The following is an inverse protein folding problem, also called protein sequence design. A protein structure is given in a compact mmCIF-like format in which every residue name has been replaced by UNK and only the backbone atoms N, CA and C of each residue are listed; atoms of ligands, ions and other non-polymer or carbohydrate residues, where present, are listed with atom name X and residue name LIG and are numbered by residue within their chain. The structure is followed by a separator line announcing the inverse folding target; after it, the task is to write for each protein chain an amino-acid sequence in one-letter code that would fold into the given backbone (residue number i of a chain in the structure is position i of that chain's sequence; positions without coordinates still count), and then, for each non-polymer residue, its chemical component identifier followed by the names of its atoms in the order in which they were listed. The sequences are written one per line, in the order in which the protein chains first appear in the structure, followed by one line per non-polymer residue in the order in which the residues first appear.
data_IF_155255650814
#
_entry.id   IF_155255650814
#
_cell.length_a   1.000
_cell.length_b   1.000
_cell.length_c   1.000
_cell.angle_alpha   90.00
_cell.angle_beta   90.00
_cell.angle_gamma   90.00
#
_symmetry.space_group_name_H-M   'P 1'
#
loop_
_entity.id
_entity.type
_entity.pdbx_description
1 polymer ?
#
# COMPACT_ATOMS: atom_id res chain seq x y z
N UNK A 1 12.47 -31.70 29.02
CA UNK A 1 12.40 -32.90 27.89
C UNK A 1 11.35 -34.04 27.44
N UNK A 2 9.88 -33.17 28.39
CA UNK A 2 8.94 -33.88 28.36
C UNK A 2 7.88 -33.57 26.92
N UNK A 3 7.94 -33.13 26.64
CA UNK A 3 7.08 -32.31 25.05
C UNK A 3 7.22 -32.76 24.02
N UNK A 4 8.08 -33.90 23.69
CA UNK A 4 8.41 -34.08 22.40
C UNK A 4 7.93 -35.53 21.87
N UNK A 5 7.12 -35.87 22.51
CA UNK A 5 6.49 -37.63 22.73
C UNK A 5 5.39 -37.88 22.19
N UNK A 6 4.81 -36.55 21.85
CA UNK A 6 3.02 -36.30 20.99
C UNK A 6 2.84 -35.88 20.07
N UNK A 7 4.64 -35.26 18.97
CA UNK A 7 4.65 -34.31 18.01
C UNK A 7 4.38 -35.39 17.03
N UNK A 8 2.99 -35.43 15.91
CA UNK A 8 2.74 -35.96 14.65
C UNK A 8 3.96 -35.73 13.77
N UNK A 9 4.10 -36.19 12.58
CA UNK A 9 4.70 -35.81 11.69
C UNK A 9 3.78 -35.05 10.38
N UNK A 10 3.05 -33.80 10.64
CA UNK A 10 2.57 -32.91 10.22
C UNK A 10 2.87 -31.86 9.44
N UNK A 11 3.58 -32.35 8.32
CA UNK A 11 3.46 -31.12 7.41
C UNK A 11 2.49 -29.69 7.07
N UNK A 12 2.65 -28.33 7.34
CA UNK A 12 2.08 -27.31 6.95
C UNK A 12 2.08 -26.67 5.76
N UNK A 13 3.36 -27.00 4.86
CA UNK A 13 3.85 -26.40 4.39
C UNK A 13 3.04 -25.88 2.67
N UNK A 14 1.91 -27.09 3.16
CA UNK A 14 0.73 -26.37 1.50
C UNK A 14 0.08 -25.14 2.15
N UNK A 15 0.04 -24.98 2.77
CA UNK A 15 -1.21 -24.10 3.14
C UNK A 15 -0.07 -22.85 2.59
N UNK A 16 1.28 -22.54 2.64
CA UNK A 16 2.03 -21.27 1.52
C UNK A 16 1.40 -21.74 0.25
N UNK A 17 1.55 -22.49 -1.02
CA UNK A 17 1.09 -22.47 -1.91
C UNK A 17 0.25 -22.51 -2.03
N UNK A 18 -1.25 -22.80 -1.78
CA UNK A 18 -2.73 -22.96 -1.83
C UNK A 18 -2.67 -21.38 -1.13
N UNK A 19 -2.87 -20.88 -0.23
CA UNK A 19 -3.31 -19.21 0.25
C UNK A 19 -1.96 -18.40 -0.53
N UNK A 20 -0.73 -17.96 -0.68
CA UNK A 20 -0.12 -16.77 -0.85
C UNK A 20 -0.01 -17.01 -2.33
N UNK A 21 -0.05 -18.23 -3.32
CA UNK A 21 -0.01 -18.00 -4.77
C UNK A 21 -1.19 -17.44 -4.87
N UNK A 22 -2.58 -17.91 -5.06
CA UNK A 22 -3.66 -17.11 -5.64
C UNK A 22 -3.90 -15.36 -5.03
N UNK A 23 -3.51 -15.58 -3.87
CA UNK A 23 -3.61 -14.20 -3.13
C UNK A 23 -2.50 -12.97 -4.20
N UNK A 24 -1.43 -13.75 -4.23
CA UNK A 24 -0.56 -12.83 -5.09
C UNK A 24 -1.15 -13.01 -6.48
N UNK A 25 -1.96 -13.65 -7.13
CA UNK A 25 -2.38 -13.76 -8.56
C UNK A 25 -3.57 -12.43 -8.40
N UNK A 26 -4.34 -12.87 -7.47
CA UNK A 26 -5.44 -11.74 -7.54
C UNK A 26 -4.80 -10.24 -7.47
N UNK A 27 -4.13 -10.08 -6.50
CA UNK A 27 -2.88 -8.69 -6.65
C UNK A 27 -2.77 -8.24 -7.81
N UNK A 28 -1.82 -9.31 -8.50
CA UNK A 28 -1.18 -8.88 -9.97
C UNK A 28 -2.33 -8.62 -10.67
N UNK A 29 -3.29 -8.85 -10.58
CA UNK A 29 -4.41 -8.86 -11.71
C UNK A 29 -4.94 -7.55 -11.25
N UNK A 30 -5.47 -6.84 -9.91
CA UNK A 30 -5.48 -5.83 -9.68
C UNK A 30 -4.71 -4.93 -10.00
N UNK A 31 -3.39 -4.99 -9.73
CA UNK A 31 -2.58 -3.78 -10.33
C UNK A 31 -2.41 -3.67 -11.74
N UNK A 32 -2.90 -4.80 -12.57
CA UNK A 32 -2.43 -5.14 -14.25
C UNK A 32 -3.76 -3.65 -14.48
N UNK A 33 -4.81 -4.33 -13.79
CA UNK A 33 -6.09 -3.37 -13.77
C UNK A 33 -5.98 -1.54 -13.09
N UNK A 34 -5.11 -1.90 -12.78
CA UNK A 34 -4.93 -0.11 -12.22
C UNK A 34 -3.93 0.12 -13.31
N UNK A 35 -2.63 0.06 -13.66
CA UNK A 35 -2.31 0.12 -15.22
C UNK A 35 -2.93 0.37 -16.28
N UNK A 36 -3.67 -0.68 -17.00
CA UNK A 36 -4.76 -0.40 -17.52
C UNK A 36 -5.55 0.83 -17.79
N UNK A 37 -6.24 0.74 -16.22
CA UNK A 37 -7.24 2.00 -16.05
C UNK A 37 -6.57 3.64 -16.33
N UNK A 38 -5.27 3.83 -15.76
CA UNK A 38 -4.41 4.89 -16.10
C UNK A 38 -3.81 4.95 -17.31
N UNK A 39 -3.46 3.63 -18.58
CA UNK A 39 -3.05 4.04 -19.63
C UNK A 39 -4.44 4.48 -20.20
N UNK A 40 -5.81 3.81 -20.14
CA UNK A 40 -6.79 3.95 -21.26
C UNK A 40 -7.69 5.27 -20.78
N UNK A 41 -6.97 5.99 -19.75
CA UNK A 41 -7.63 7.30 -19.19
C UNK A 41 -6.76 8.52 -19.50
N UNK A 42 -5.25 8.17 -20.10
CA UNK A 42 -4.25 8.90 -20.08
C UNK A 42 -3.53 9.54 -18.88
N UNK A 43 -4.04 8.86 -17.62
CA UNK A 43 -3.22 9.64 -16.34
C UNK A 43 -2.13 9.55 -16.70
N UNK A 44 -0.83 10.47 -16.01
CA UNK A 44 0.10 10.07 -15.87
C UNK A 44 0.68 9.06 -15.17
N UNK A 45 2.14 8.23 -15.33
CA UNK A 45 2.27 7.38 -14.59
C UNK A 45 3.28 8.25 -13.33
N UNK A 46 3.01 7.55 -11.85
CA UNK A 46 3.30 8.43 -10.85
C UNK A 46 4.24 7.59 -9.67
N UNK A 47 4.76 7.78 -9.17
CA UNK A 47 6.03 7.51 -7.91
C UNK A 47 5.40 5.97 -7.06
N UNK A 48 4.23 6.18 -7.12
CA UNK A 48 3.32 5.19 -6.77
C UNK A 48 3.17 4.12 -7.21
N UNK A 49 2.73 4.04 -8.50
CA UNK A 49 2.97 2.76 -9.11
C UNK A 49 4.47 1.94 -9.82
N UNK A 50 5.39 2.47 -9.82
CA UNK A 50 6.37 2.05 -9.72
C UNK A 50 6.69 1.19 -8.76
N UNK A 51 6.48 1.54 -7.38
CA UNK A 51 6.52 1.38 -5.86
C UNK A 51 5.84 0.60 -5.95
N UNK A 52 4.38 0.25 -6.22
CA UNK A 52 3.51 -1.03 -5.82
C UNK A 52 3.80 -1.79 -6.88
N UNK A 53 4.47 -1.72 -8.03
CA UNK A 53 5.26 -2.86 -8.61
C UNK A 53 6.29 -3.71 -8.41
N UNK A 54 7.09 -2.92 -7.55
CA UNK A 54 8.49 -3.10 -7.35
C UNK A 54 7.97 -3.74 -5.71
N UNK A 55 6.66 -3.41 -4.94
CA UNK A 55 6.16 -4.29 -3.97
C UNK A 55 5.86 -5.73 -4.28
N UNK A 56 5.32 -5.75 -5.44
CA UNK A 56 5.00 -6.79 -5.98
C UNK A 56 5.93 -7.73 -6.23
N UNK A 57 7.21 -7.40 -6.89
CA UNK A 57 8.54 -8.03 -7.58
C UNK A 57 8.70 -8.51 -6.03
N UNK A 58 9.44 -8.01 -5.03
CA UNK A 58 9.98 -8.19 -4.07
C UNK A 58 9.12 -9.28 -3.00
N UNK A 59 7.36 -9.20 -3.34
CA UNK A 59 6.73 -10.19 -2.68
C UNK A 59 6.59 -11.80 -3.17
N UNK A 60 6.70 -11.62 -4.86
CA UNK A 60 6.60 -12.71 -5.49
C UNK A 60 8.00 -13.60 -5.19
N UNK A 61 9.29 -13.15 -5.60
CA UNK A 61 10.39 -12.77 -4.83
C UNK A 61 10.75 -13.96 -3.51
N UNK A 62 10.20 -13.48 -2.41
CA UNK A 62 9.50 -13.71 -1.41
C UNK A 62 9.26 -15.24 -1.15
N UNK A 63 7.91 -15.44 -1.55
CA UNK A 63 7.44 -16.80 -1.82
C UNK A 63 7.67 -17.97 -2.87
N UNK A 64 8.54 -17.29 -3.73
CA UNK A 64 9.11 -18.06 -4.45
C UNK A 64 10.62 -18.91 -4.02
N UNK A 65 11.32 -18.18 -3.03
CA UNK A 65 12.26 -18.52 -2.18
C UNK A 65 11.70 -19.31 -0.86
N UNK A 66 10.85 -19.29 -0.44
CA UNK A 66 10.08 -19.95 0.49
C UNK A 66 9.34 -21.27 0.21
N UNK A 67 9.04 -21.23 -1.38
CA UNK A 67 8.39 -22.50 -1.92
C UNK A 67 9.74 -23.07 -2.19
N UNK A 68 11.08 -22.99 -2.53
CA UNK A 68 12.00 -23.47 -2.98
C UNK A 68 12.66 -24.42 -1.33
N UNK A 69 12.28 -23.64 -0.30
CA UNK A 69 12.32 -24.26 1.22
C UNK A 69 11.39 -24.74 1.57
N UNK A 70 10.17 -25.35 0.94
CA UNK A 70 9.31 -26.23 1.63
C UNK A 70 9.84 -27.36 0.35
N UNK A 71 10.86 -27.73 -0.53
CA UNK A 71 11.21 -28.76 -1.03
C UNK A 71 12.24 -29.31 -0.53
N UNK A 72 12.72 -28.74 0.49
CA UNK A 72 13.82 -29.13 1.75
C UNK A 72 12.88 -29.83 3.06
N UNK A 73 11.80 -29.31 3.12
CA UNK A 73 11.01 -30.04 4.16
C UNK A 73 10.79 -28.64 5.44
N UNK A 74 10.57 -27.41 5.01
CA UNK A 74 9.85 -25.89 5.11
C UNK A 74 8.86 -26.24 5.63
N UNK A 75 8.08 -25.90 6.86
CA UNK A 75 6.81 -26.34 7.25
C UNK A 75 6.33 -27.84 8.13
N UNK A 76 7.51 -28.77 8.29
CA UNK A 76 7.65 -29.84 8.88
C UNK A 76 8.16 -29.77 10.06
N UNK A 77 8.15 -30.04 11.56
CA UNK A 77 8.27 -29.55 12.89
C UNK A 77 10.29 -30.18 12.59
N UNK A 78 10.53 -29.54 12.94
CA UNK A 78 12.53 -29.60 13.00
C UNK A 78 12.85 -30.55 12.94
N UNK A 79 12.40 -31.68 14.39
CA UNK A 79 12.98 -32.92 14.87
C UNK A 79 12.99 -33.79 14.16
N UNK A 80 11.83 -33.80 12.53
CA UNK A 80 11.63 -35.15 11.46
C UNK A 80 12.51 -34.39 10.12
N UNK A 81 13.48 -33.63 10.09
CA UNK A 81 14.59 -33.07 9.44
C UNK A 81 15.70 -33.64 9.70
N UNK A 82 16.55 -34.13 8.47
CA UNK A 82 17.86 -34.07 8.56
C UNK A 82 18.47 -33.07 8.87
N UNK A 83 19.70 -32.70 9.72
CA UNK A 83 20.58 -31.81 9.95
C UNK A 83 21.13 -30.55 8.20
N UNK A 84 20.98 -31.18 7.31
CA UNK A 84 21.77 -30.66 5.69
C UNK A 84 19.83 -30.38 5.24
N UNK A 85 18.71 -31.05 5.85
CA UNK A 85 17.43 -30.55 4.98
C UNK A 85 17.73 -29.53 5.87
N UNK A 86 17.00 -29.16 7.03
CA UNK A 86 17.42 -27.70 7.93
C UNK A 86 17.85 -26.62 7.35
N UNK A 87 18.71 -26.78 7.43
CA UNK A 87 19.94 -25.71 6.80
C UNK A 87 20.05 -25.24 5.77
N UNK A 88 19.55 -25.94 4.26
CA UNK A 88 18.80 -25.78 3.27
C UNK A 88 17.63 -25.14 3.00
N UNK A 89 16.57 -25.34 4.52
CA UNK A 89 15.38 -24.48 4.47
C UNK A 89 15.65 -23.42 4.87
N UNK A 90 15.84 -23.69 6.43
CA UNK A 90 16.50 -22.17 7.07
C UNK A 90 17.20 -21.04 6.06
N UNK A 91 18.35 -22.01 5.31
CA UNK A 91 18.97 -20.94 4.36
C UNK A 91 17.68 -20.03 3.23
N UNK A 92 16.90 -20.97 2.62
CA UNK A 92 15.91 -20.58 1.85
C UNK A 92 15.22 -19.40 2.41
N UNK A 93 14.23 -19.64 3.77
CA UNK A 93 14.08 -18.33 4.85
C UNK A 93 14.78 -17.30 5.11
N UNK A 94 15.96 -17.50 5.57
CA UNK A 94 16.90 -15.98 5.97
C UNK A 94 17.03 -15.12 4.17
N UNK A 95 17.61 -15.84 2.89
CA UNK A 95 17.27 -14.96 1.89
C UNK A 95 15.64 -14.63 1.61
N UNK A 96 14.88 -15.45 1.89
CA UNK A 96 13.58 -15.11 1.56
C UNK A 96 13.31 -13.65 2.21
N UNK A 97 13.93 -13.60 3.71
CA UNK A 97 13.05 -12.52 4.80
C UNK A 97 13.16 -11.06 4.31
N UNK A 98 14.18 -10.44 4.00
CA UNK A 98 14.46 -9.49 3.36
C UNK A 98 13.81 -8.67 2.28
N UNK A 99 12.84 -9.79 1.43
CA UNK A 99 11.86 -9.44 0.53
C UNK A 99 10.94 -9.40 1.33
N UNK A 100 10.19 -10.15 2.25
CA UNK A 100 9.38 -9.96 2.80
C UNK A 100 8.85 -9.00 3.88
N UNK A 101 10.04 -8.14 3.86
CA UNK A 101 9.66 -6.97 4.66
C UNK A 101 10.01 -5.79 4.08
N UNK A 102 10.79 -6.03 2.49
CA UNK A 102 11.06 -4.56 1.61
C UNK A 102 9.53 -4.67 0.77
N UNK A 103 8.37 -5.89 0.43
CA UNK A 103 7.26 -5.68 0.20
C UNK A 103 6.67 -5.03 0.40
N UNK A 104 5.85 -5.40 1.53
CA UNK A 104 4.99 -4.42 2.12
C UNK A 104 5.41 -3.00 3.24
N UNK A 105 6.70 -2.86 2.67
CA UNK A 105 7.44 -1.49 2.94
C UNK A 105 7.23 -0.81 2.15
N UNK A 106 7.18 -0.95 0.44
CA UNK A 106 6.73 -0.04 -0.36
C UNK A 106 5.72 -0.18 -0.90
N UNK A 107 4.95 -0.87 -0.51
CA UNK A 107 3.60 -1.00 -0.50
C UNK A 107 2.57 -0.06 0.14
N UNK A 108 3.23 0.25 1.50
CA UNK A 108 3.07 1.30 2.90
C UNK A 108 2.87 2.82 1.71
N UNK A 109 4.85 2.72 1.68
CA UNK A 109 5.10 4.14 0.86
C UNK A 109 3.95 4.37 -0.56
N UNK A 110 4.06 3.59 -1.22
CA UNK A 110 3.25 3.79 -2.31
C UNK A 110 1.89 4.44 -2.16
N UNK A 111 0.92 3.48 -0.62
CA UNK A 111 0.38 3.97 -0.39
C UNK A 111 -0.29 5.50 0.01
N UNK A 112 0.82 6.14 0.80
CA UNK A 112 1.01 7.22 2.15
C UNK A 112 1.20 8.31 0.61
N UNK A 113 2.33 7.99 -0.37
CA UNK A 113 2.64 8.96 -1.80
C UNK A 113 1.18 9.11 -2.63
N UNK A 114 0.77 8.11 -2.49
CA UNK A 114 -1.03 8.54 -2.95
C UNK A 114 -1.43 9.24 -1.95
N UNK A 115 -1.65 9.28 -0.72
CA UNK A 115 -2.75 10.04 -0.03
C UNK A 115 -1.85 11.51 0.18
N UNK A 116 -0.59 11.66 0.23
CA UNK A 116 -0.06 12.70 0.07
C UNK A 116 -0.01 13.35 -1.41
N UNK A 117 -0.95 13.13 -2.54
CA UNK A 117 -1.29 13.40 -3.37
C UNK A 117 -2.26 14.57 -3.64
N UNK A 118 -3.20 13.24 -2.79
CA UNK A 118 -4.39 13.70 -2.84
C UNK A 118 -4.89 14.66 -1.67
N UNK A 119 -4.61 14.69 -0.56
CA UNK A 119 -4.73 15.20 0.95
C UNK A 119 -3.72 16.22 1.25
N UNK A 120 -2.53 16.48 0.34
CA UNK A 120 -1.38 17.19 0.84
C UNK A 120 -1.53 18.76 0.73
N UNK A 121 -2.86 19.39 0.55
CA UNK A 121 -3.05 20.76 0.57
C UNK A 121 -3.05 20.99 2.20
N UNK A 122 -3.76 20.32 2.98
CA UNK A 122 -3.36 20.60 4.49
C UNK A 122 -1.67 19.79 5.19
N UNK A 123 -1.78 21.30 5.25
CA UNK A 123 -0.08 21.50 6.36
C UNK A 123 0.00 20.23 7.64
N UNK A 124 -0.36 20.33 8.17
CA UNK A 124 -0.65 19.41 9.21
C UNK A 124 -0.79 17.81 8.73
N UNK A 125 -1.30 17.48 7.88
CA UNK A 125 -1.54 16.19 7.28
C UNK A 125 -0.61 15.63 6.44
N UNK A 126 -0.04 16.33 5.67
CA UNK A 126 1.45 16.54 4.98
C UNK A 126 2.35 16.13 5.73
N UNK A 127 2.61 16.78 6.83
CA UNK A 127 3.69 16.65 8.06
C UNK A 127 3.39 15.22 8.56
N UNK A 128 2.38 14.87 8.92
CA UNK A 128 2.06 13.24 9.43
C UNK A 128 2.03 12.34 8.47
N UNK A 129 1.58 12.24 7.02
CA UNK A 129 2.35 11.50 6.23
C UNK A 129 3.50 11.50 5.75
N UNK A 130 3.98 12.82 6.16
CA UNK A 130 5.96 12.48 5.89
C UNK A 130 6.48 11.57 7.31
N UNK A 131 5.80 12.02 8.61
CA UNK A 131 6.36 11.29 9.46
C UNK A 131 6.02 9.43 8.79
N UNK A 132 4.96 9.15 8.72
CA UNK A 132 4.65 7.93 8.56
C UNK A 132 5.75 7.05 7.58
N UNK A 133 5.88 7.98 6.72
CA UNK A 133 6.79 7.66 5.32
C UNK A 133 8.47 6.92 5.89
N UNK A 134 8.52 8.12 6.58
CA UNK A 134 9.81 8.34 7.37
C UNK A 134 10.31 7.15 8.71
N UNK A 135 9.03 7.03 9.25
CA UNK A 135 8.95 6.13 10.21
C UNK A 135 9.10 4.69 9.81
N UNK A 136 8.21 4.52 8.66
CA UNK A 136 8.28 2.74 7.87
C UNK A 136 9.60 2.81 7.54
N UNK A 137 9.89 3.99 6.59
CA UNK A 137 11.28 3.13 6.15
C UNK A 137 12.62 3.13 7.45
N UNK A 138 12.21 3.83 8.35
CA UNK A 138 13.82 4.03 9.22
C UNK A 138 13.63 2.55 9.96
N UNK A 139 12.20 2.25 10.53
CA UNK A 139 11.71 0.97 11.11
C UNK A 139 11.94 -0.66 10.19
N UNK A 140 11.91 -0.27 9.42
CA UNK A 140 11.96 -1.51 8.76
C UNK A 140 13.66 -1.95 7.88
N UNK A 141 14.16 -0.19 7.43
CA UNK A 141 15.99 -0.32 7.26
C UNK A 141 16.30 -1.17 8.33
N UNK A 142 15.97 -0.86 9.30
CA UNK A 142 16.50 -0.86 10.93
C UNK A 142 16.64 -2.66 11.25
N UNK A 143 15.31 -2.97 10.69
CA UNK A 143 15.02 -4.92 10.68
C UNK A 143 16.03 -5.15 9.72
N UNK A 144 16.18 -4.72 8.32
CA UNK A 144 16.89 -5.45 7.65
C UNK A 144 18.28 -5.67 7.59
N UNK A 145 18.52 -4.63 8.58
CA UNK A 145 20.49 -4.72 9.06
C UNK A 145 20.21 -5.55 9.89
N UNK A 146 19.62 -5.76 10.82
CA UNK A 146 19.76 -6.73 12.10
C UNK A 146 19.68 -8.23 11.55
N UNK A 147 18.79 -8.20 10.53
CA UNK A 147 18.75 -9.84 9.57
C UNK A 147 20.63 -10.11 9.03
N UNK A 148 20.86 -9.19 8.81
CA UNK A 148 22.42 -9.32 8.64
C UNK A 148 23.72 -9.36 9.41
N UNK A 149 23.38 -8.95 10.34
CA UNK A 149 24.01 -8.22 11.46
C UNK A 149 23.77 -9.07 12.83
N UNK A 150 22.80 -9.67 13.15
CA UNK A 150 22.48 -10.70 14.50
C UNK A 150 23.55 -11.62 14.66
N UNK A 151 24.19 -12.19 13.94
CA UNK A 151 25.21 -13.02 14.09
C UNK A 151 26.57 -12.28 13.80
N UNK A 152 27.77 -12.76 14.96
CA UNK A 152 29.21 -12.38 14.42
C UNK A 152 29.90 -12.79 12.63
N UNK A 153 29.04 -13.58 12.55
CA UNK A 153 29.03 -14.10 10.97
C UNK A 153 27.81 -14.47 10.20
N UNK A 154 27.63 -13.92 9.37
CA UNK A 154 26.33 -13.94 8.44
C UNK A 154 25.99 -15.32 8.10
N UNK A 155 27.27 -16.60 8.20
CA UNK A 155 26.94 -18.09 7.82
C UNK A 155 26.59 -18.76 8.76
N UNK A 156 26.35 -18.67 10.26
CA UNK A 156 25.59 -18.66 11.73
C UNK A 156 23.88 -18.37 11.62
N UNK A 157 23.80 -17.51 10.82
CA UNK A 157 22.41 -17.70 10.72
C UNK A 157 21.34 -19.01 10.17
N UNK A 158 22.00 -19.27 9.59
CA UNK A 158 21.78 -20.97 9.21
C UNK A 158 22.27 -22.22 9.77
N UNK A 159 23.50 -21.83 9.93
CA UNK A 159 24.08 -23.28 10.87
C UNK A 159 24.22 -22.39 12.41
N UNK A 160 23.09 -23.14 12.95
CA UNK A 160 23.00 -22.77 14.27
C UNK A 160 23.96 -23.88 14.91
N UNK A 161 24.26 -24.80 14.58
CA UNK A 161 25.12 -26.03 15.35
C UNK A 161 26.46 -25.36 16.33
N UNK A 162 26.56 -25.53 17.14
CA UNK A 162 27.73 -25.61 17.85
C UNK A 162 28.30 -23.78 17.68
N UNK A 163 27.57 -22.83 17.29
CA UNK A 163 27.45 -20.95 17.32
C UNK A 163 26.55 -20.08 18.13
N UNK A 164 25.83 -20.90 19.22
CA UNK A 164 24.48 -20.52 19.47
C UNK A 164 24.61 -18.71 20.50
N UNK A 165 26.23 -19.11 21.08
CA UNK A 165 27.01 -17.99 22.00
C UNK A 165 27.25 -16.52 20.88
N UNK A 166 27.53 -17.03 19.37
CA UNK A 166 27.75 -15.63 18.93
C UNK A 166 26.58 -14.88 18.10
N UNK A 167 25.28 -15.33 17.95
CA UNK A 167 24.21 -14.78 17.62
C UNK A 167 23.60 -14.28 19.15
N UNK A 168 22.70 -13.13 18.52
CA UNK A 168 21.74 -12.39 19.77
C UNK A 168 21.27 -13.22 20.33
N UNK A 169 20.29 -13.15 21.53
CA UNK A 169 19.50 -14.18 22.41
C UNK A 169 17.88 -14.04 21.37
N UNK A 170 17.52 -15.04 21.38
CA UNK A 170 15.99 -15.09 21.16
C UNK A 170 15.06 -14.16 21.33
N UNK A 171 15.23 -14.16 22.73
CA UNK A 171 14.50 -12.85 23.36
C UNK A 171 14.33 -11.40 22.53
N UNK A 172 15.79 -10.75 21.96
CA UNK A 172 16.43 -9.67 21.52
C UNK A 172 15.41 -9.93 20.46
N UNK A 173 15.81 -11.07 19.55
CA UNK A 173 15.46 -10.91 17.96
C UNK A 173 13.42 -11.02 17.74
N UNK A 174 12.78 -11.57 18.91
CA UNK A 174 11.62 -11.64 19.05
C UNK A 174 10.91 -10.04 19.82
N UNK A 175 12.01 -9.25 20.56
CA UNK A 175 11.14 -7.79 21.08
C UNK A 175 11.38 -6.89 19.91
N UNK A 176 12.49 -7.11 19.04
CA UNK A 176 12.56 -6.18 17.81
C UNK A 176 11.59 -6.36 16.75
N UNK A 177 11.29 -7.78 16.28
CA UNK A 177 10.50 -7.81 15.82
C UNK A 177 8.80 -7.61 15.82
N UNK A 178 8.32 -7.66 17.61
CA UNK A 178 7.40 -7.26 18.14
C UNK A 178 7.30 -5.50 17.69
N UNK A 179 8.37 -5.12 18.11
CA UNK A 179 8.67 -3.40 17.95
C UNK A 179 8.48 -2.91 16.24
N UNK A 180 8.92 -4.00 15.31
CA UNK A 180 8.39 -3.57 14.31
C UNK A 180 7.20 -3.77 13.53
N UNK A 181 6.54 -5.09 14.13
CA UNK A 181 4.95 -5.95 13.52
C UNK A 181 4.13 -4.37 14.33
N UNK A 182 4.01 -3.95 15.57
CA UNK A 182 3.57 -3.01 16.42
C UNK A 182 3.59 -1.84 15.38
N UNK A 183 4.54 -1.12 15.53
CA UNK A 183 5.17 0.01 14.31
C UNK A 183 4.20 -0.23 13.09
N UNK A 184 4.28 -1.04 12.19
CA UNK A 184 3.85 -1.31 11.36
C UNK A 184 2.18 -1.18 10.84
N UNK A 185 1.67 -1.84 12.07
CA UNK A 185 0.04 -2.43 12.40
C UNK A 185 0.06 -0.79 12.88
N UNK A 186 0.57 -0.26 13.30
CA UNK A 186 0.10 1.26 13.50
C UNK A 186 -0.26 2.33 12.47
N UNK A 187 1.11 2.20 11.42
CA UNK A 187 0.86 3.05 10.43
C UNK A 187 -0.48 2.45 9.72
N UNK A 188 -0.33 1.52 9.62
CA UNK A 188 -1.70 0.70 8.79
C UNK A 188 -3.36 1.02 9.10
N UNK A 189 -3.51 1.59 10.26
CA UNK A 189 -4.11 2.09 11.32
C UNK A 189 -4.38 3.45 10.82
N UNK A 190 -3.61 4.20 11.00
CA UNK A 190 -2.99 5.21 10.96
C UNK A 190 -3.53 5.77 8.92
N UNK A 191 -2.57 5.49 8.28
CA UNK A 191 -3.22 5.43 6.94
C UNK A 191 -4.56 4.73 6.48
N UNK A 192 -5.75 4.23 7.46
CA UNK A 192 -6.70 3.94 6.98
C UNK A 192 -7.57 4.57 7.52
N UNK A 193 -7.41 5.03 8.49
CA UNK A 193 -8.39 6.18 9.51
C UNK A 193 -7.87 7.46 8.74
N UNK A 194 -6.98 8.32 8.11
CA UNK A 194 -6.71 9.66 7.66
C UNK A 194 -7.47 9.52 6.53
N UNK A 195 -7.95 9.11 5.33
CA UNK A 195 -9.19 9.45 4.18
C UNK A 195 -10.27 9.07 4.74
N UNK A 196 -10.61 8.57 6.04
CA UNK A 196 -11.93 7.99 6.10
C UNK A 196 -12.76 9.22 6.69
N UNK A 197 -11.44 9.85 7.82
CA UNK A 197 -12.04 11.19 8.55
C UNK A 197 -12.19 12.48 8.11
N UNK A 198 -11.43 12.19 7.11
CA UNK A 198 -12.09 13.67 6.08
C UNK A 198 -13.22 13.45 4.64
N UNK A 199 -13.62 12.31 4.96
CA UNK A 199 -14.86 12.31 3.92
C UNK A 199 -16.04 11.91 4.86
N UNK A 200 -15.79 11.82 6.37
CA UNK A 200 -16.95 11.95 6.79
C UNK A 200 -17.57 13.37 6.91
N UNK A 201 -16.77 14.39 6.86
CA UNK A 201 -16.99 15.81 6.87
C UNK A 201 -17.93 16.11 5.78
N UNK A 202 -17.46 15.41 4.71
CA UNK A 202 -18.19 15.72 3.08
C UNK A 202 -19.06 15.16 2.58
N UNK A 203 -20.13 15.55 1.87
CA UNK A 203 -21.52 15.26 1.31
C UNK A 203 -20.70 14.19 0.33
N UNK A 204 -20.91 13.08 0.28
CA UNK A 204 -20.06 11.85 -0.29
C UNK A 204 -21.46 11.10 -1.41
N UNK A 205 -20.88 11.21 -2.08
CA UNK A 205 -22.38 10.37 -3.16
C UNK A 205 -22.36 8.75 -2.52
N UNK A 206 -23.53 7.60 -2.55
CA UNK A 206 -23.59 6.36 -1.77
C UNK A 206 -22.52 5.48 -2.51
N UNK A 207 -21.98 5.33 -3.88
CA UNK A 207 -21.38 4.59 -4.49
C UNK A 207 -20.46 4.95 -3.97
N UNK A 208 -19.41 5.55 -3.46
CA UNK A 208 -18.20 6.32 -3.40
C UNK A 208 -18.41 6.17 -1.31
N UNK A 209 -18.78 5.66 -0.79
CA UNK A 209 -19.57 5.86 0.62
C UNK A 209 -19.25 4.09 0.43
N UNK A 210 -19.95 3.51 -0.49
CA UNK A 210 -19.39 2.02 -0.56
C UNK A 210 -18.20 1.65 -0.39
N UNK A 211 -17.21 2.20 -1.23
CA UNK A 211 -16.29 1.75 -1.60
C UNK A 211 -14.93 2.05 -0.56
N UNK A 212 -15.31 3.60 0.29
CA UNK A 212 -14.42 4.01 1.74
C UNK A 212 -15.00 2.65 2.31
N UNK A 213 -15.99 2.00 2.89
CA UNK A 213 -16.46 1.44 3.46
C UNK A 213 -15.93 0.01 3.28
N UNK A 214 -15.58 -0.37 2.05
CA UNK A 214 -15.17 -1.91 1.58
C UNK A 214 -13.68 -1.61 2.46
N UNK A 215 -12.90 -0.48 1.81
CA UNK A 215 -10.97 -0.02 1.43
C UNK A 215 -10.86 -0.26 3.13
N UNK A 216 -11.72 0.62 4.32
CA UNK A 216 -12.14 0.25 5.75
C UNK A 216 -12.05 -1.29 5.93
N UNK A 217 -12.82 -2.07 5.65
CA UNK A 217 -12.66 -3.50 5.73
C UNK A 217 -11.28 -4.39 5.49
N UNK A 218 -11.07 -4.18 4.63
CA UNK A 218 -9.73 -4.49 3.88
C UNK A 218 -8.50 -4.21 4.74
N UNK A 219 -8.45 -2.86 5.02
CA UNK A 219 -7.44 -2.27 5.56
C UNK A 219 -7.65 -2.92 7.29
N UNK A 220 -8.95 -2.79 7.76
CA UNK A 220 -9.04 -3.65 8.90
C UNK A 220 -8.65 -4.94 9.43
N UNK A 221 -8.84 -5.91 7.91
CA UNK A 221 -7.99 -6.95 7.93
C UNK A 221 -6.62 -7.12 7.91
N UNK A 222 -6.10 -6.23 7.25
CA UNK A 222 -4.77 -5.89 7.24
C UNK A 222 -3.85 -6.13 8.80
N UNK A 223 -4.91 -4.92 9.54
CA UNK A 223 -4.21 -4.86 10.59
C UNK A 223 -4.79 -6.21 11.81
N UNK A 224 -5.46 -6.92 11.51
CA UNK A 224 -5.68 -7.88 12.23
C UNK A 224 -4.64 -8.92 11.95
N UNK A 225 -4.66 -9.15 10.73
CA UNK A 225 -3.21 -9.78 10.01
C UNK A 225 -2.33 -9.75 10.55
N UNK A 226 -1.32 -8.34 11.11
CA UNK A 226 -0.35 -7.88 11.55
C UNK A 226 0.00 -8.26 12.58
N UNK A 227 -1.27 -8.10 13.42
CA UNK A 227 -1.60 -8.53 15.15
C UNK A 227 -1.16 -10.11 15.13
N UNK A 228 -2.12 -10.77 14.35
CA UNK A 228 -1.57 -12.00 14.05
C UNK A 228 -0.44 -12.63 14.15
N UNK A 229 0.26 -12.49 13.17
CA UNK A 229 1.67 -12.20 12.81
C UNK A 229 2.72 -12.05 13.73
N UNK A 230 2.58 -10.70 14.56
CA UNK A 230 3.02 -10.15 15.89
C UNK A 230 2.93 -11.37 16.44
N UNK A 231 1.69 -11.54 17.43
CA UNK A 231 1.40 -12.77 18.48
C UNK A 231 2.36 -13.82 18.17
N UNK A 232 2.13 -14.60 16.67
CA UNK A 232 2.94 -15.84 15.95
C UNK A 232 4.71 -15.43 16.38
N UNK A 233 5.03 -14.47 16.24
CA UNK A 233 6.29 -14.46 16.92
C UNK A 233 6.89 -13.80 18.30
N UNK A 234 5.98 -14.57 19.19
CA UNK A 234 5.89 -14.82 20.80
C UNK A 234 5.60 -16.63 20.50
N UNK A 235 5.11 -17.27 19.51
CA UNK A 235 5.39 -18.75 19.75
C UNK A 235 6.70 -19.62 20.05
N UNK A 236 6.27 -20.67 20.63
CA UNK A 236 7.29 -21.91 20.51
C UNK A 236 8.59 -21.40 19.83
N UNK A 237 9.60 -21.20 20.25
CA UNK A 237 10.57 -20.55 19.17
C UNK A 237 11.73 -22.19 19.27
N UNK A 238 11.60 -23.02 19.82
CA UNK A 238 11.97 -24.43 19.45
C UNK A 238 11.81 -25.15 18.32
N UNK A 239 10.52 -24.65 17.27
CA UNK A 239 10.14 -25.39 16.12
C UNK A 239 9.99 -24.15 14.85
N UNK A 240 11.04 -23.69 14.61
CA UNK A 240 11.38 -22.46 13.99
C UNK A 240 10.53 -22.85 12.55
N UNK A 241 10.84 -24.25 12.23
CA UNK A 241 10.65 -24.91 10.50
C UNK A 241 8.93 -24.71 10.41
N UNK A 242 8.28 -25.09 11.45
CA UNK A 242 7.10 -25.14 11.70
C UNK A 242 5.90 -23.57 11.76
N UNK A 243 6.69 -23.15 12.38
CA UNK A 243 6.12 -21.75 13.12
C UNK A 243 6.04 -20.57 12.15
N UNK A 244 7.44 -20.69 11.26
CA UNK A 244 7.64 -19.55 10.27
C UNK A 244 6.51 -19.69 9.22
N UNK A 245 6.13 -20.94 8.72
CA UNK A 245 5.17 -20.98 7.87
C UNK A 245 3.91 -20.73 8.32
N UNK A 246 3.52 -19.92 9.77
CA UNK A 246 1.99 -19.49 9.58
C UNK A 246 2.57 -17.98 9.74
N UNK A 247 3.83 -17.46 10.05
CA UNK A 247 4.43 -16.37 10.06
C UNK A 247 4.18 -15.56 8.25
N UNK A 248 4.71 -16.48 7.75
CA UNK A 248 5.15 -16.53 5.80
C UNK A 248 3.75 -16.36 5.43
N UNK A 249 2.34 -16.79 5.65
CA UNK A 249 1.06 -17.02 5.76
C UNK A 249 0.35 -15.24 5.37
N UNK A 250 0.79 -15.04 7.20
CA UNK A 250 0.16 -13.94 7.46
C UNK A 250 1.34 -12.89 6.85
N UNK A 251 1.85 -12.72 6.89
CA UNK A 251 2.98 -11.46 5.85
C UNK A 251 2.24 -11.30 4.62
N UNK A 252 2.31 -12.70 3.51
CA UNK A 252 1.41 -12.74 2.36
C UNK A 252 0.42 -11.90 2.29
N UNK A 253 -0.59 -12.22 3.54
CA UNK A 253 -2.35 -11.66 3.35
C UNK A 253 -1.97 -10.35 3.60
N UNK A 254 -0.94 -10.06 4.80
CA UNK A 254 -0.89 -8.64 5.03
C UNK A 254 -0.46 -7.89 3.47
N UNK A 255 0.37 -7.99 2.74
CA UNK A 255 0.75 -7.29 1.60
C UNK A 255 0.47 -7.45 0.35
N UNK A 256 -0.55 -8.45 0.18
CA UNK A 256 -1.40 -8.33 -0.80
C UNK A 256 -2.79 -7.27 -0.16
N UNK A 257 -2.98 -7.32 1.04
CA UNK A 257 -4.09 -6.23 1.47
C UNK A 257 -3.82 -4.98 1.67
N UNK A 258 -2.44 -5.02 1.24
CA UNK A 258 -1.88 -3.22 1.71
C UNK A 258 -2.02 -2.80 -0.38
N UNK A 259 -1.39 -4.21 -0.93
CA UNK A 259 -1.54 -3.92 -2.38
C UNK A 259 -2.47 -3.80 -2.76
N UNK A 260 -3.88 -4.90 -2.20
CA UNK A 260 -5.41 -4.51 -3.01
C UNK A 260 -5.53 -3.01 -2.33
N UNK A 261 -5.75 -2.73 -1.02
CA UNK A 261 -6.24 -1.36 -0.93
C UNK A 261 -5.53 -0.63 -1.38
N UNK A 262 -4.26 -0.07 -2.02
CA UNK A 262 -3.43 1.01 -2.76
C UNK A 262 -4.08 1.14 -4.15
N UNK A 263 -4.44 0.29 -4.42
CA UNK A 263 -5.35 -0.25 -6.15
C UNK A 263 -6.23 0.62 -6.16
N UNK A 264 -7.71 -0.10 -5.29
CA UNK A 264 -8.83 0.24 -5.34
C UNK A 264 -8.84 1.89 -5.89
N UNK A 265 -8.85 2.76 -5.20
CA UNK A 265 -9.13 4.15 -5.52
C UNK A 265 -8.71 4.61 -7.72
N UNK A 266 -7.54 3.92 -7.85
CA UNK A 266 -7.44 3.99 -9.02
C UNK A 266 -8.39 3.36 -10.18
N UNK A 267 -9.36 2.45 -9.66
CA UNK A 267 -10.29 1.55 -10.66
C UNK A 267 -11.50 2.44 -10.29
N UNK A 268 -11.45 3.57 -9.51
CA UNK A 268 -12.85 3.97 -9.55
C UNK A 268 -13.44 4.50 -10.99
N UNK A 269 -11.99 4.89 -11.69
CA UNK A 269 -12.77 5.78 -13.23
C UNK A 269 -13.41 4.53 -13.90
N UNK A 270 -13.02 3.46 -13.84
CA UNK A 270 -13.05 2.39 -14.57
C UNK A 270 -14.38 1.99 -14.37
N UNK A 271 -15.14 2.06 -13.02
CA UNK A 271 -16.68 2.03 -13.28
C UNK A 271 -17.40 2.86 -13.73
N UNK A 272 -16.92 4.16 -13.49
CA UNK A 272 -17.89 5.14 -14.39
C UNK A 272 -17.90 5.23 -15.83
N UNK A 273 -18.78 4.74 -16.53
CA UNK A 273 -19.24 4.17 -17.97
C UNK A 273 -18.40 5.82 -18.65
N UNK A 274 -18.04 6.03 -19.15
CA UNK A 274 -17.29 6.41 -20.24
C UNK A 274 -17.12 8.65 -20.01
N UNK A 275 -16.32 8.90 -20.09
CA UNK A 275 -16.13 9.96 -20.48
C UNK A 275 -16.97 10.22 -21.67
N UNK A 276 -18.19 11.49 -21.67
CA UNK A 276 -18.75 12.01 -22.66
C UNK A 276 -18.12 12.63 -23.51
N UNK A 277 -18.24 11.85 -24.50
CA UNK A 277 -17.30 12.30 -25.24
C UNK A 277 -16.95 13.84 -26.01
N UNK A 278 -15.54 14.23 -25.67
CA UNK A 278 -14.62 15.51 -26.06
C UNK A 278 -15.67 15.72 -27.67
N UNK A 279 -16.62 16.86 -27.94
CA UNK A 279 -16.76 17.19 -29.13
C UNK A 279 -15.54 18.31 -28.50
N UNK A 280 -15.11 18.04 -29.95
CA UNK A 280 -13.77 18.54 -30.62
C UNK A 280 -14.38 20.11 -30.91
N UNK A 281 -14.64 21.45 -30.43
CA UNK A 281 -14.87 22.88 -31.15
C UNK A 281 -14.00 22.91 -32.17
N UNK A 282 -14.58 22.62 -33.57
CA UNK A 282 -13.82 22.61 -34.47
C UNK A 282 -13.65 23.93 -34.91
N UNK A 283 -12.35 25.00 -34.63
CA UNK A 283 -12.12 26.24 -34.42
C UNK A 283 -13.15 26.70 -35.84
N UNK A 284 -13.70 27.73 -35.31
CA UNK A 284 -14.89 28.52 -36.38
C UNK A 284 -13.34 29.74 -36.66
N UNK A 285 -13.57 30.17 -37.62
CA UNK A 285 -12.52 31.05 -38.68
C UNK A 285 -12.10 31.72 -37.96
N UNK A 286 -10.76 32.00 -37.88
CA UNK A 286 -9.93 33.12 -37.78
C UNK A 286 -10.68 34.55 -38.24
N UNK A 287 -10.82 35.84 -37.38
CA UNK A 287 -11.37 37.01 -38.07
C UNK A 287 -10.01 36.98 -38.92
N UNK A 288 -10.76 37.88 -39.97
CA UNK A 288 -10.19 38.48 -40.95
C UNK A 288 -9.77 40.03 -40.23
N UNK A 289 -9.03 40.56 -39.83
CA UNK A 289 -8.60 42.30 -39.66
C UNK A 289 -8.86 43.07 -41.13
N UNK A 290 -10.09 43.95 -41.20
CA UNK A 290 -10.14 44.74 -41.59
C UNK A 290 -10.76 46.22 -41.10
N UNK A 291 -9.59 47.22 -41.56
CA UNK A 291 -9.94 48.18 -40.62
C UNK A 291 -10.39 48.66 -39.47
N UNK A 292 -9.82 50.23 -38.93
CA UNK A 292 -9.48 50.28 -37.90
C UNK A 292 -10.70 51.06 -36.94
N UNK A 293 -12.14 50.91 -37.58
CA UNK A 293 -12.56 52.08 -36.66
C UNK A 293 -14.01 51.36 -36.10
N UNK A 294 -14.34 50.21 -36.33
CA UNK A 294 -15.58 49.84 -35.87
C UNK A 294 -15.58 48.43 -35.03
N UNK A 295 -15.76 48.40 -33.18
CA UNK A 295 -16.18 46.93 -32.46
C UNK A 295 -17.66 47.19 -32.44
N UNK A 296 -18.09 46.37 -33.07
CA UNK A 296 -19.52 45.88 -33.27
C UNK A 296 -19.31 44.66 -32.26
N UNK A 297 -20.22 45.16 -30.81
CA UNK A 297 -20.32 43.84 -29.56
C UNK A 297 -21.63 43.18 -30.10
N UNK A 298 -21.06 42.05 -30.72
CA UNK A 298 -22.05 41.17 -30.87
C UNK A 298 -22.28 40.50 -30.02
N UNK A 299 -23.36 40.19 -28.83
CA UNK A 299 -23.84 39.62 -27.88
C UNK A 299 -23.53 37.93 -27.85
N UNK A 300 -22.96 37.23 -27.93
CA UNK A 300 -22.93 35.55 -27.58
C UNK A 300 -23.21 35.25 -26.20
N UNK A 301 -24.52 35.03 -25.54
CA UNK A 301 -24.44 33.79 -24.56
C UNK A 301 -24.11 32.36 -24.82
N UNK A 302 -23.10 32.09 -24.48
CA UNK A 302 -22.59 30.73 -24.15
C UNK A 302 -22.22 30.50 -22.95
N UNK A 303 -23.28 30.12 -21.87
CA UNK A 303 -23.37 29.60 -20.29
C UNK A 303 -22.99 27.97 -20.54
N UNK A 304 -21.63 28.17 -19.62
CA UNK A 304 -21.02 26.63 -19.93
C UNK A 304 -21.11 26.54 -18.29
N UNK A 305 -22.52 25.65 -18.01
CA UNK A 305 -23.42 25.28 -16.46
C UNK A 305 -22.22 23.74 -16.47
N UNK A 306 -21.75 23.77 -15.65
CA UNK A 306 -21.28 22.76 -14.53
C UNK A 306 -22.62 22.72 -13.25
N UNK A 307 -23.18 21.98 -12.87
CA UNK A 307 -24.24 21.32 -12.08
C UNK A 307 -23.67 21.20 -10.88
N UNK A 308 -22.28 21.10 -10.06
CA UNK A 308 -22.31 21.25 -8.74
C UNK A 308 -21.71 22.31 -8.29
N UNK A 309 -20.97 23.09 -9.40
CA UNK A 309 -20.00 24.18 -8.66
C UNK A 309 -21.01 25.38 -8.02
N UNK A 310 -21.99 25.83 -8.66
CA UNK A 310 -22.91 26.69 -8.62
C UNK A 310 -24.06 26.68 -7.18
N UNK A 311 -23.81 25.61 -6.03
CA UNK A 311 -24.79 25.42 -5.26
C UNK A 311 -24.21 26.53 -3.68
N UNK A 312 -22.58 26.41 -4.06
CA UNK A 312 -22.23 27.24 -2.81
C UNK A 312 -21.61 28.94 -3.21
N UNK A 313 -22.01 29.22 -4.75
CA UNK A 313 -22.19 30.31 -5.20
C UNK A 313 -23.10 30.78 -5.04
N UNK A 314 -24.61 30.41 -5.13
CA UNK A 314 -25.78 31.02 -5.42
C UNK A 314 -26.25 31.44 -4.12
N UNK A 315 -25.36 30.93 -2.67
CA UNK A 315 -25.89 31.15 -1.82
C UNK A 315 -25.14 32.70 -1.10
N UNK A 316 -24.04 32.78 -1.48
CA UNK A 316 -23.13 34.10 -1.48
C UNK A 316 -23.50 34.97 -2.57
N UNK A 317 -24.32 35.14 -3.59
CA UNK A 317 -24.27 36.05 -4.25
C UNK A 317 -25.72 36.80 -4.08
N UNK A 318 -26.53 36.40 -3.37
CA UNK A 318 -28.10 37.09 -3.01
C UNK A 318 -28.21 38.28 -2.04
N UNK A 319 -27.18 38.89 -1.53
CA UNK A 319 -26.93 39.48 -0.88
C UNK A 319 -26.65 40.85 -1.14
N UNK A 320 -26.00 41.02 -2.51
CA UNK A 320 -25.14 42.44 -3.19
C UNK A 320 -25.61 42.80 -4.09
N UNK A 321 -26.64 43.59 -4.38
CA UNK A 321 -27.20 44.68 -5.18
C UNK A 321 -27.36 45.99 -4.74
N UNK A 322 -26.07 46.74 -5.03
CA UNK A 322 -26.59 47.95 -4.80
C UNK A 322 -25.58 49.57 -5.76
N UNK A 323 -25.78 49.99 -6.53
CA UNK A 323 -25.01 50.26 -7.71
C UNK A 323 -23.81 51.29 -7.33
N UNK A 324 -23.10 50.94 -8.44
CA UNK A 324 -21.76 51.64 -8.42
C UNK A 324 -21.57 52.32 -9.89
N UNK A 325 -22.20 53.62 -10.75
CA UNK A 325 -21.30 54.25 -11.40
C UNK A 325 -20.07 54.36 -11.37
N UNK A 326 -18.90 54.56 -12.10
CA UNK A 326 -17.93 55.30 -12.15
C UNK A 326 -17.81 55.99 -13.22
N UNK A 327 -18.05 57.16 -13.27
CA UNK A 327 -17.69 57.90 -15.01
C UNK A 327 -15.93 58.60 -15.20
N UNK A 328 -16.20 58.55 -16.11
CA UNK A 328 -14.54 58.61 -16.47
C UNK A 328 -14.54 60.14 -17.37
N UNK A 329 -13.74 61.19 -16.79
CA UNK A 329 -12.90 62.00 -17.02
C UNK A 329 -12.00 62.99 -15.78
N UNK A 330 -10.82 62.80 -15.86
CA UNK A 330 -9.56 63.65 -15.34
C UNK A 330 -8.42 62.75 -15.29
N UNK A 331 -7.87 62.72 -16.48
CA UNK A 331 -6.72 63.61 -16.80
C UNK A 331 -5.23 63.29 -16.28
N UNK A 332 -4.29 63.43 -16.72
CA UNK A 332 -3.03 63.19 -17.44
C UNK A 332 -2.20 61.93 -16.99
#
# INVERSE_FOLDING_TARGET
MESTSNLEDVSIASRILLICWPLYGISGILIMLRLIAKAKYHLAFALEDFLVILAMISGICHISLNSWGITFGLGRHIVFLTETQAEMAIRAEFIGEPFGIISPTLGRISFAVYLLRILGHQQNIRRFLYFLIAQNAIINLMALIQIFFECSNISYNWDRVGHEDQCWTMGTQAAIGYFQGSSSSLTDLALTILPVAMVINIHIPLHLKFLLSFLLGVSLFAFIAAVIRTYCTMGNNYDITFTSVTYIVWCAVENCTVIITSSIPFLRPLFRTAPKPYIEVKNSPTPKIMNHNEIEYRSSREILVDPEANQEKLYYMGDKKDDVKIDAHSLV
#
